data_IF_085261977257
#
_entry.id   IF_085261977257
#
_cell.length_a   1.000
_cell.length_b   1.000
_cell.length_c   1.000
_cell.angle_alpha   90.00
_cell.angle_beta   90.00
_cell.angle_gamma   90.00
#
_symmetry.space_group_name_H-M   'P 1'
#
loop_
_entity.id
_entity.type
_entity.pdbx_description
1 polymer ?
#
# COMPACT_ATOMS: atom_id res chain seq x y z
N UNK A 1 -27.11 9.59 28.90
CA UNK A 1 -25.78 9.56 28.86
C UNK A 1 -24.88 8.18 28.87
N UNK A 2 -25.55 7.30 29.33
CA UNK A 2 -24.83 5.87 28.14
C UNK A 2 -24.84 5.53 26.84
N UNK A 3 -26.00 5.91 26.18
CA UNK A 3 -25.85 5.88 24.61
C UNK A 3 -25.06 6.84 24.20
N UNK A 4 -24.65 7.75 24.56
CA UNK A 4 -24.34 9.06 24.03
C UNK A 4 -22.55 8.57 23.69
N UNK A 5 -22.24 7.73 25.28
CA UNK A 5 -20.88 7.20 25.53
C UNK A 5 -20.36 6.18 24.37
N UNK A 6 -21.32 5.48 24.43
CA UNK A 6 -21.47 3.96 23.40
C UNK A 6 -21.29 4.67 22.28
N UNK A 7 -22.29 5.37 21.42
CA UNK A 7 -22.00 5.91 20.47
C UNK A 7 -20.48 6.49 20.00
N UNK A 8 -20.05 7.25 20.55
CA UNK A 8 -18.89 7.68 20.77
C UNK A 8 -17.64 6.96 20.87
N UNK A 9 -17.40 5.78 21.53
CA UNK A 9 -16.51 4.68 21.62
C UNK A 9 -16.59 4.20 20.18
N UNK A 10 -17.74 3.85 19.62
CA UNK A 10 -18.03 2.92 18.26
C UNK A 10 -17.48 3.65 17.23
N UNK A 11 -17.79 5.29 17.52
CA UNK A 11 -17.23 5.69 16.18
C UNK A 11 -15.88 6.28 16.50
N UNK A 12 -14.87 6.04 17.37
CA UNK A 12 -13.57 6.32 18.41
C UNK A 12 -13.02 4.74 17.73
N UNK A 13 -13.71 3.61 18.07
CA UNK A 13 -13.47 2.51 17.26
C UNK A 13 -13.06 2.45 15.72
N UNK A 14 -13.80 2.72 15.35
CA UNK A 14 -14.20 2.60 13.69
C UNK A 14 -13.24 3.86 13.00
N UNK A 15 -12.74 5.02 13.29
CA UNK A 15 -11.91 5.81 12.91
C UNK A 15 -10.33 5.18 13.07
N UNK A 16 -10.08 4.63 14.22
CA UNK A 16 -9.03 4.16 14.58
C UNK A 16 -8.36 3.25 13.67
N UNK A 17 -9.35 2.13 13.38
CA UNK A 17 -9.44 1.03 12.49
C UNK A 17 -9.14 1.11 11.15
N UNK A 18 -9.65 2.25 10.71
CA UNK A 18 -9.78 3.27 9.61
C UNK A 18 -7.93 3.36 9.79
N UNK A 19 -7.51 4.60 10.23
CA UNK A 19 -6.75 5.30 10.28
C UNK A 19 -5.46 3.98 10.62
N UNK A 20 -5.56 2.84 11.37
CA UNK A 20 -4.54 1.83 10.87
C UNK A 20 -4.47 1.25 9.74
N UNK A 21 -5.32 0.91 9.24
CA UNK A 21 -5.27 0.27 7.92
C UNK A 21 -4.78 1.43 6.62
N UNK A 22 -5.47 2.53 6.72
CA UNK A 22 -4.87 3.80 5.98
C UNK A 22 -3.52 3.98 6.12
N UNK A 23 -3.26 4.17 7.67
CA UNK A 23 -1.58 4.12 7.45
C UNK A 23 -0.58 3.46 7.17
N UNK A 24 -1.17 1.77 6.89
CA UNK A 24 -0.57 0.45 6.30
C UNK A 24 -0.37 1.08 5.27
N UNK A 25 -1.28 0.84 4.81
CA UNK A 25 -1.83 1.15 2.85
C UNK A 25 -1.08 3.00 2.28
N UNK A 26 -0.75 3.56 2.80
CA UNK A 26 0.15 4.82 2.71
C UNK A 26 1.79 4.74 2.64
N UNK A 27 1.97 3.56 4.08
CA UNK A 27 3.24 2.86 3.62
C UNK A 27 3.51 2.27 2.66
N UNK A 28 2.46 1.72 2.40
CA UNK A 28 2.88 0.51 0.92
C UNK A 28 3.03 1.58 -0.24
N UNK A 29 1.87 2.22 -0.13
CA UNK A 29 2.13 3.30 -1.83
C UNK A 29 3.22 4.25 -1.78
N UNK A 30 3.77 4.46 -0.46
CA UNK A 30 5.23 5.62 -0.93
C UNK A 30 6.02 4.97 -1.30
N UNK A 31 6.20 3.28 -1.23
CA UNK A 31 7.62 2.65 -1.24
C UNK A 31 7.27 1.69 -2.02
N UNK A 32 6.09 1.35 -3.14
CA UNK A 32 5.60 0.47 -3.84
C UNK A 32 6.53 0.64 -5.31
N UNK A 33 6.80 1.88 -5.93
CA UNK A 33 7.06 1.45 -6.99
C UNK A 33 8.65 1.69 -6.75
N UNK A 34 9.36 2.03 -5.80
CA UNK A 34 10.74 1.28 -5.47
C UNK A 34 10.67 0.58 -4.86
N UNK A 35 10.31 -0.24 -4.37
CA UNK A 35 9.93 -1.77 -4.18
C UNK A 35 9.86 -2.67 -5.45
N UNK A 36 9.27 -2.52 -6.38
CA UNK A 36 8.74 -3.11 -7.94
C UNK A 36 10.14 -2.94 -8.35
N UNK A 37 10.67 -1.79 -8.56
CA UNK A 37 12.11 -1.41 -9.33
C UNK A 37 13.26 -1.92 -8.63
N UNK A 38 13.19 -2.14 -7.13
CA UNK A 38 14.27 -2.70 -6.63
C UNK A 38 14.13 -4.29 -6.60
N UNK A 39 12.75 -4.94 -6.70
CA UNK A 39 12.83 -6.71 -6.94
C UNK A 39 12.93 -7.21 -8.12
N UNK A 40 12.83 -6.11 -9.20
CA UNK A 40 13.08 -6.72 -10.26
C UNK A 40 14.11 -5.85 -11.61
N UNK A 41 14.16 -5.23 -10.99
CA UNK A 41 15.38 -4.20 -12.06
C UNK A 41 14.58 -3.36 -12.97
N UNK A 42 12.95 -3.64 -13.08
CA UNK A 42 12.30 -2.20 -13.74
C UNK A 42 12.93 -1.07 -13.70
N UNK A 43 12.67 -0.68 -15.03
CA UNK A 43 12.92 0.89 -14.86
C UNK A 43 11.55 1.87 -14.49
N UNK A 44 12.15 2.95 -13.78
CA UNK A 44 11.00 3.82 -13.52
C UNK A 44 9.84 4.50 -14.09
N UNK A 45 9.75 4.20 -15.52
CA UNK A 45 8.44 4.50 -16.39
C UNK A 45 7.38 3.15 -16.06
N UNK A 46 8.26 1.52 -16.55
CA UNK A 46 7.46 0.69 -16.35
C UNK A 46 6.98 0.47 -14.97
N UNK A 47 7.64 0.75 -13.81
CA UNK A 47 6.88 0.36 -12.56
C UNK A 47 6.20 1.56 -12.11
N UNK A 48 6.14 2.48 -12.63
CA UNK A 48 5.10 3.75 -12.65
C UNK A 48 3.91 3.13 -13.59
N UNK A 49 3.74 2.71 -14.65
CA UNK A 49 2.80 1.66 -15.16
C UNK A 49 1.71 0.89 -14.28
N UNK A 50 2.89 -0.03 -13.79
CA UNK A 50 2.54 -0.91 -12.97
C UNK A 50 1.35 -0.56 -11.32
N UNK A 51 2.08 0.68 -10.92
CA UNK A 51 1.82 1.48 -10.12
C UNK A 51 0.25 2.26 -10.74
N UNK A 52 0.14 2.97 -11.36
CA UNK A 52 -0.94 3.89 -11.83
C UNK A 52 -1.62 2.31 -12.43
N UNK A 53 -1.79 1.58 -13.16
CA UNK A 53 -3.04 0.41 -13.22
C UNK A 53 -3.12 -0.01 -11.92
N UNK A 54 -2.47 -0.04 -10.80
CA UNK A 54 -2.86 -0.53 -9.51
C UNK A 54 -3.87 0.42 -8.81
N UNK A 55 -3.36 1.69 -8.84
CA UNK A 55 -3.73 2.76 -8.62
C UNK A 55 -5.76 2.87 -8.95
N UNK A 56 -5.36 2.98 -10.06
CA UNK A 56 -6.76 2.97 -10.86
C UNK A 56 -7.84 1.82 -10.74
N UNK A 57 -6.90 0.39 -10.69
CA UNK A 57 -8.01 -0.87 -9.95
C UNK A 57 -8.50 -0.69 -9.01
N UNK A 58 -7.96 0.20 -7.75
CA UNK A 58 -8.18 0.05 -6.56
C UNK A 58 -10.19 1.24 -6.51
N UNK A 59 -10.14 1.77 -7.71
CA UNK A 59 -11.58 2.96 -7.71
C UNK A 59 -12.22 2.14 -8.42
N UNK A 60 -11.49 1.03 -9.66
CA UNK A 60 -13.10 0.78 -10.00
C UNK A 60 -13.27 -0.82 -9.39
N UNK A 61 -12.34 -0.86 -8.58
CA UNK A 61 -12.77 -2.33 -7.38
C UNK A 61 -13.50 -1.97 -6.19
N UNK A 62 -13.44 -0.14 -5.91
CA UNK A 62 -14.43 0.07 -4.64
C UNK A 62 -15.72 0.14 -5.46
N UNK A 63 -15.59 0.26 -6.89
CA UNK A 63 -17.43 0.23 -7.19
C UNK A 63 -18.18 -1.06 -7.00
N UNK A 64 -17.60 -2.26 -7.44
CA UNK A 64 -17.63 -3.64 -6.90
C UNK A 64 -17.86 -4.12 -5.80
N UNK A 65 -17.16 -3.76 -5.31
CA UNK A 65 -17.23 -3.97 -2.99
C UNK A 65 -18.21 -3.02 -2.74
N UNK A 66 -18.41 -1.82 -3.06
CA UNK A 66 -19.98 -1.12 -2.90
C UNK A 66 -21.76 -2.18 -3.46
N UNK A 67 -21.59 -2.41 -5.00
CA UNK A 67 -22.53 -3.21 -4.95
C UNK A 67 -22.55 -4.52 -4.37
N UNK A 68 -21.57 -5.72 -3.58
CA UNK A 68 -21.27 -6.21 -3.34
C UNK A 68 -21.92 -6.02 -1.62
N UNK A 69 -21.45 -5.09 -0.90
CA UNK A 69 -22.32 -5.02 0.19
C UNK A 69 -23.99 -4.56 0.72
N UNK A 70 -23.95 -4.05 -0.26
CA UNK A 70 -25.72 -3.71 -0.87
C UNK A 70 -26.82 -4.54 -1.23
N UNK A 71 -25.63 -5.44 -2.27
CA UNK A 71 -26.99 -7.04 -2.41
C UNK A 71 -26.71 -8.14 -1.09
N UNK A 72 -25.25 -7.98 -0.38
CA UNK A 72 -25.36 -8.73 0.60
C UNK A 72 -26.29 -8.30 2.08
N UNK A 73 -26.74 -6.71 2.06
CA UNK A 73 -26.63 -5.83 3.23
C UNK A 73 -25.79 -6.29 4.73
N UNK A 74 -24.72 -6.99 4.50
CA UNK A 74 -23.30 -7.27 5.58
C UNK A 74 -22.72 -6.67 5.53
N UNK A 75 -22.48 -5.10 5.87
CA UNK A 75 -21.17 -4.14 6.04
C UNK A 75 -20.19 -4.69 6.62
N UNK A 76 -20.52 -5.28 8.03
CA UNK A 76 -19.24 -5.85 8.39
C UNK A 76 -18.32 -7.39 7.88
N UNK A 77 -19.39 -8.02 7.83
CA UNK A 77 -18.62 -8.86 7.07
C UNK A 77 -17.57 -8.80 5.46
N UNK A 78 -18.37 -7.65 4.71
CA UNK A 78 -17.76 -7.38 3.52
C UNK A 78 -16.43 -6.72 3.68
N UNK A 79 -16.71 -5.67 4.71
CA UNK A 79 -15.54 -5.28 5.85
C UNK A 79 -14.48 -6.51 5.85
N UNK A 80 -14.97 -7.22 6.97
CA UNK A 80 -13.53 -8.52 7.57
C UNK A 80 -13.16 -9.01 6.37
N UNK A 81 -13.83 -9.42 5.06
CA UNK A 81 -13.49 -9.94 4.25
C UNK A 81 -12.21 -9.49 2.95
N UNK A 82 -12.67 -8.02 2.80
CA UNK A 82 -11.98 -6.84 2.75
C UNK A 82 -10.24 -7.42 3.12
N UNK A 83 -10.63 -7.27 4.57
CA UNK A 83 -9.02 -6.77 5.26
C UNK A 83 -8.89 -8.18 5.08
N UNK A 84 -8.75 -9.22 5.49
CA UNK A 84 -8.62 -10.73 5.12
C UNK A 84 -7.44 -11.36 3.45
N UNK A 85 -8.35 -10.18 2.68
CA UNK A 85 -7.81 -10.07 1.23
C UNK A 85 -6.78 -9.08 1.23
N UNK A 86 -6.78 -7.86 1.58
CA UNK A 86 -5.30 -7.24 2.02
C UNK A 86 -4.33 -7.69 2.28
N UNK A 87 -4.38 -8.74 3.67
CA UNK A 87 -3.56 -9.24 4.10
C UNK A 87 -3.19 -10.17 3.66
N UNK A 88 -3.77 -11.14 2.69
CA UNK A 88 -3.14 -12.23 2.03
C UNK A 88 -2.38 -11.29 0.97
N UNK A 89 -2.93 -10.55 0.20
CA UNK A 89 -2.17 -9.80 -0.97
C UNK A 89 -1.03 -9.37 -0.44
N UNK A 90 -0.94 -9.01 0.83
CA UNK A 90 0.37 -8.23 1.17
C UNK A 90 1.34 -9.87 1.27
N UNK A 91 1.40 -10.66 2.18
CA UNK A 91 1.84 -11.69 1.94
C UNK A 91 2.38 -12.04 0.88
N UNK A 92 1.33 -12.15 -0.49
CA UNK A 92 1.80 -12.39 -1.68
C UNK A 92 3.07 -11.86 -2.52
N UNK A 93 2.70 -10.39 -2.07
CA UNK A 93 4.02 -9.82 -2.57
C UNK A 93 5.34 -9.73 -1.72
N UNK A 94 5.05 -10.05 -0.59
CA UNK A 94 6.00 -10.43 0.68
C UNK A 94 6.91 -11.32 0.12
N UNK A 95 6.68 -12.55 -0.45
CA UNK A 95 7.39 -13.27 -0.85
C UNK A 95 8.60 -13.16 -1.79
N UNK A 96 9.54 -13.48 -1.17
CA UNK A 96 11.38 -12.98 -1.53
C UNK A 96 11.35 -13.81 -2.87
N UNK A 97 11.79 -13.06 -3.94
CA UNK A 97 12.33 -13.30 -5.40
C UNK A 97 13.96 -13.44 -4.82
N UNK A 98 14.06 -14.37 -5.57
CA UNK A 98 15.55 -14.95 -5.61
C UNK A 98 16.48 -13.96 -7.04
N UNK A 99 17.54 -13.58 -6.78
CA UNK A 99 18.01 -12.39 -7.72
C UNK A 99 19.51 -13.38 -7.97
N UNK A 100 19.58 -13.56 -9.14
CA UNK A 100 18.96 -12.70 -10.76
C UNK A 100 17.25 -13.91 -10.81
N UNK A 101 16.39 -12.86 -11.00
CA UNK A 101 14.75 -13.70 -11.04
C UNK A 101 15.14 -14.72 -12.21
N UNK A 102 14.72 -16.09 -11.62
CA UNK A 102 14.71 -17.11 -12.54
C UNK A 102 13.33 -17.04 -13.64
N UNK A 103 12.03 -16.49 -13.41
CA UNK A 103 11.32 -16.24 -13.86
C UNK A 103 10.94 -14.69 -13.97
N UNK A 104 10.85 -14.09 -14.68
CA UNK A 104 10.42 -12.93 -14.62
C UNK A 104 8.79 -12.56 -14.58
N UNK A 105 8.19 -13.23 -15.71
CA UNK A 105 6.60 -13.99 -15.87
C UNK A 105 5.81 -14.07 -14.70
N UNK A 106 6.73 -14.78 -13.88
CA UNK A 106 6.51 -15.56 -12.71
C UNK A 106 6.12 -14.86 -11.07
N UNK A 107 6.84 -14.28 -11.23
CA UNK A 107 6.99 -13.46 -9.55
C UNK A 107 6.96 -12.21 -9.76
N UNK A 108 6.90 -11.10 -11.35
CA UNK A 108 6.07 -10.20 -11.92
C UNK A 108 4.54 -10.10 -11.60
N UNK A 109 4.31 -11.14 -12.20
CA UNK A 109 2.53 -11.97 -12.16
C UNK A 109 2.42 -12.06 -10.80
N UNK A 110 2.83 -12.76 -10.08
CA UNK A 110 2.63 -12.97 -8.25
C UNK A 110 2.26 -12.24 -8.03
N UNK A 111 3.02 -10.87 -8.32
CA UNK A 111 3.57 -9.89 -7.42
C UNK A 111 2.01 -8.82 -8.11
N UNK A 112 1.66 -8.60 -9.41
CA UNK A 112 1.02 -8.04 -9.58
C UNK A 112 -0.49 -8.82 -9.54
N UNK A 113 -0.79 -10.34 -9.13
CA UNK A 113 -2.14 -10.30 -8.58
C UNK A 113 -1.80 -10.02 -7.25
N UNK A 114 -1.37 -10.59 -6.23
CA UNK A 114 -1.25 -9.46 -4.99
C UNK A 114 -1.65 -8.26 -4.95
N UNK A 115 -1.12 -7.16 -5.81
CA UNK A 115 -1.14 -5.84 -6.00
C UNK A 115 -3.27 -5.85 -6.13
N UNK A 116 -3.43 -6.77 -7.69
CA UNK A 116 -5.10 -6.65 -7.33
C UNK A 116 -5.86 -7.81 -6.35
N UNK A 117 -5.71 -8.32 -5.52
CA UNK A 117 -5.71 -8.83 -4.10
C UNK A 117 -6.25 -7.88 -3.16
N UNK A 118 -5.13 -7.09 -2.98
CA UNK A 118 -5.17 -5.71 -2.01
C UNK A 118 -5.93 -4.91 -2.78
N UNK A 119 -6.33 -4.61 -4.07
CA UNK A 119 -6.77 -3.34 -4.39
C UNK A 119 -8.55 -3.83 -4.38
N UNK A 120 -8.50 -5.18 -4.79
CA UNK A 120 -9.99 -5.92 -4.26
C UNK A 120 -10.57 -5.75 -3.06
N UNK A 121 -9.85 -5.90 -2.14
CA UNK A 121 -9.84 -6.12 -0.64
C UNK A 121 -10.30 -4.62 0.00
N UNK A 122 -9.78 -3.47 -0.77
CA UNK A 122 -9.35 -2.49 -0.53
C UNK A 122 -10.60 -1.72 -0.89
N UNK A 123 -11.47 -2.31 -2.05
CA UNK A 123 -12.78 -1.91 -2.42
C UNK A 123 -14.29 -2.68 -1.43
N UNK A 124 -13.64 -3.31 -1.53
CA UNK A 124 -14.55 -3.87 0.06
C UNK A 124 -14.48 -3.12 1.33
N UNK A 125 -13.56 -3.05 1.53
CA UNK A 125 -13.52 -2.25 2.83
C UNK A 125 -13.77 -0.55 3.00
N UNK A 126 -13.27 0.14 2.37
CA UNK A 126 -13.03 1.92 2.32
C UNK A 126 -14.83 2.34 1.94
N UNK A 127 -15.37 1.85 1.27
CA UNK A 127 -16.46 2.25 0.96
C UNK A 127 -17.19 1.80 1.93
N UNK A 128 -17.19 0.66 2.23
CA UNK A 128 -18.74 -0.24 2.87
C UNK A 128 -18.28 0.55 4.71
N UNK A 129 -16.91 1.00 4.71
CA UNK A 129 -16.74 1.38 6.49
C UNK A 129 -17.62 3.13 6.46
N UNK A 130 -16.75 3.42 5.08
CA UNK A 130 -17.95 4.60 5.42
C UNK A 130 -19.43 4.77 5.31
N UNK A 131 -20.09 3.86 4.84
CA UNK A 131 -21.57 3.29 5.06
C UNK A 131 -21.74 3.12 6.58
N UNK A 132 -21.03 2.53 6.67
CA UNK A 132 -21.21 1.76 8.09
C UNK A 132 -21.18 3.00 9.37
N UNK A 133 -20.26 4.28 9.15
CA UNK A 133 -20.23 5.55 9.78
C UNK A 133 -21.57 6.05 9.39
N UNK A 134 -21.98 5.84 8.13
CA UNK A 134 -22.83 6.89 7.94
C UNK A 134 -24.35 6.79 8.87
N UNK A 135 -24.70 4.98 8.53
CA UNK A 135 -25.81 4.33 9.39
C UNK A 135 -26.22 4.98 10.90
N UNK A 136 -25.23 5.14 11.67
CA UNK A 136 -24.44 5.39 12.91
C UNK A 136 -25.75 6.85 13.09
N UNK A 137 -25.89 7.34 12.62
CA UNK A 137 -26.21 8.69 12.13
C UNK A 137 -27.78 8.35 11.58
N UNK A 138 -28.66 7.32 11.52
CA UNK A 138 -29.33 7.38 10.79
C UNK A 138 -31.30 7.88 11.21
N UNK A 139 -30.60 7.64 12.84
CA UNK A 139 -31.64 7.65 14.11
C UNK A 139 -32.08 9.22 14.20
N UNK A 140 -33.07 10.03 13.82
CA UNK A 140 -33.49 11.36 13.86
C UNK A 140 -32.66 12.12 15.24
N UNK A 141 -32.83 11.43 16.04
CA UNK A 141 -32.16 12.09 17.13
C UNK A 141 -30.87 12.20 17.40
N UNK A 142 -30.06 11.74 15.81
CA UNK A 142 -28.37 12.37 16.32
C UNK A 142 -27.89 12.35 14.58
N UNK A 143 -29.19 12.84 14.10
CA UNK A 143 -28.30 12.90 12.24
C UNK A 143 -27.86 14.37 12.33
N UNK A 144 -28.05 15.33 13.57
CA UNK A 144 -27.45 16.66 13.41
C UNK A 144 -25.85 16.44 13.44
N UNK A 145 -25.20 15.35 14.33
CA UNK A 145 -24.19 14.99 14.86
C UNK A 145 -22.97 14.26 13.63
N UNK A 146 -24.24 13.84 12.23
CA UNK A 146 -23.49 13.22 11.36
C UNK A 146 -22.18 13.56 10.47
N UNK A 147 -22.53 15.04 10.01
CA UNK A 147 -21.29 15.38 9.47
C UNK A 147 -19.83 15.74 10.88
N UNK A 148 -20.15 16.41 12.17
CA UNK A 148 -18.99 16.14 13.30
C UNK A 148 -18.59 14.53 12.79
N UNK A 149 -19.49 13.86 13.09
CA UNK A 149 -18.36 12.35 13.33
C UNK A 149 -18.00 12.16 11.34
N UNK A 150 -18.51 12.33 10.36
CA UNK A 150 -17.41 12.12 9.38
C UNK A 150 -16.59 12.99 9.16
N UNK A 151 -16.45 14.47 9.74
CA UNK A 151 -15.13 14.82 9.97
C UNK A 151 -13.77 14.17 10.92
N UNK A 152 -14.65 14.29 12.51
CA UNK A 152 -13.81 13.27 13.14
C UNK A 152 -13.01 11.84 12.34
N UNK A 153 -14.00 11.09 11.25
CA UNK A 153 -13.66 9.97 10.66
C UNK A 153 -12.56 10.10 9.70
N UNK A 154 -12.38 11.30 9.02
CA UNK A 154 -11.83 12.05 8.05
C UNK A 154 -10.12 12.47 8.16
N UNK A 155 -10.45 13.02 9.67
CA UNK A 155 -9.09 13.95 10.60
C UNK A 155 -8.49 12.22 11.06
N UNK A 156 -8.78 11.68 11.00
CA UNK A 156 -8.08 10.12 11.74
C UNK A 156 -7.11 9.63 10.62
N UNK A 157 -8.35 9.57 9.47
CA UNK A 157 -7.69 8.94 8.08
C UNK A 157 -6.26 10.23 7.31
N UNK A 158 -6.51 11.41 7.69
CA UNK A 158 -5.11 12.45 7.00
C UNK A 158 -4.71 12.43 8.10
N UNK A 159 -4.49 12.22 9.69
CA UNK A 159 -3.48 11.77 10.51
C UNK A 159 -2.30 10.77 10.36
N UNK A 160 -2.71 9.53 9.50
CA UNK A 160 -2.16 8.07 9.37
C UNK A 160 -1.97 8.59 7.53
N UNK A 161 -2.13 9.26 6.88
CA UNK A 161 -1.53 9.81 5.60
C UNK A 161 -0.34 10.54 6.01
N UNK A 162 -0.60 11.30 6.74
CA UNK A 162 0.73 12.04 6.93
C UNK A 162 1.59 11.46 7.71
N UNK A 163 1.50 10.73 8.32
CA UNK A 163 3.19 9.91 9.38
C UNK A 163 3.33 8.68 8.70
N UNK A 164 2.93 8.27 7.87
CA UNK A 164 3.27 6.65 7.06
C UNK A 164 4.42 6.93 6.49
N UNK A 165 3.97 8.64 5.22
CA UNK A 165 5.59 8.63 4.05
C UNK A 165 6.93 8.68 4.89
N UNK A 166 7.05 9.47 6.42
CA UNK A 166 7.98 9.50 6.92
C UNK A 166 8.50 8.52 7.20
N UNK A 167 7.42 7.49 8.08
CA UNK A 167 7.66 5.95 8.74
C UNK A 167 8.55 5.49 7.77
N UNK A 168 7.25 4.92 6.72
CA UNK A 168 8.54 4.44 5.05
C UNK A 168 9.85 4.99 4.73
N UNK A 169 9.83 6.18 4.62
CA UNK A 169 11.72 6.52 4.17
C UNK A 169 12.14 6.21 5.71
N UNK A 170 12.04 6.23 6.88
CA UNK A 170 12.47 6.10 7.74
C UNK A 170 13.02 5.33 8.33
N UNK A 171 12.17 4.17 8.31
CA UNK A 171 12.56 2.34 8.43
C UNK A 171 13.72 2.32 7.02
N UNK A 172 13.09 2.20 5.80
CA UNK A 172 13.76 2.32 4.66
C UNK A 172 15.25 2.54 4.73
N UNK A 173 15.55 3.62 5.59
CA UNK A 173 17.10 4.11 5.22
C UNK A 173 17.71 3.74 6.68
N UNK A 174 16.82 3.32 7.51
CA UNK A 174 17.37 2.77 8.89
C UNK A 174 17.70 1.37 8.56
N UNK A 175 17.03 0.54 8.40
CA UNK A 175 17.75 -0.75 7.65
C UNK A 175 18.74 -0.80 6.54
N UNK A 176 18.80 0.21 5.61
CA UNK A 176 20.29 0.39 4.48
C UNK A 176 21.49 0.65 5.91
N UNK A 177 21.21 1.60 6.20
CA UNK A 177 22.17 1.88 7.72
C UNK A 177 23.00 0.90 8.18
N UNK A 178 21.56 -0.02 8.63
CA UNK A 178 22.09 -1.00 9.42
C UNK A 178 22.89 -2.13 9.04
N UNK A 179 22.96 -2.11 7.48
CA UNK A 179 23.31 -2.72 6.58
C UNK A 179 24.67 -2.90 6.05
N UNK A 180 25.01 -1.21 6.27
CA UNK A 180 26.19 -0.36 5.64
C UNK A 180 25.87 -0.01 4.22
N UNK A 181 24.72 0.27 3.98
CA UNK A 181 24.15 1.07 2.52
C UNK A 181 23.52 2.04 2.58
N UNK A 182 24.05 2.91 1.80
CA UNK A 182 23.51 4.53 1.40
C UNK A 182 22.39 4.23 0.45
N UNK A 183 20.81 4.94 0.19
CA UNK A 183 20.07 4.78 -0.68
C UNK A 183 20.09 5.56 -2.16
N UNK A 184 20.64 4.71 -3.23
CA UNK A 184 20.13 5.23 -4.64
C UNK A 184 19.04 4.58 -5.26
N UNK A 185 17.86 5.29 -5.86
CA UNK A 185 16.86 5.00 -6.38
C UNK A 185 17.49 4.18 -7.63
N UNK A 186 18.22 4.44 -8.70
CA UNK A 186 18.95 4.20 -9.59
C UNK A 186 19.72 2.51 -9.76
N UNK A 187 20.34 2.33 -8.56
CA UNK A 187 21.40 1.05 -8.31
C UNK A 187 20.65 -0.24 -8.45
N UNK A 188 19.27 -0.50 -7.77
CA UNK A 188 18.57 -1.90 -8.03
C UNK A 188 18.95 -2.20 -9.35
N UNK A 189 18.22 -0.90 -10.68
CA UNK A 189 17.86 -1.25 -11.71
C UNK A 189 19.85 -1.62 -12.78
N UNK A 190 20.51 -1.05 -11.95
CA UNK A 190 21.68 -1.04 -12.48
C UNK A 190 22.29 -2.38 -12.13
N UNK A 191 22.30 -2.77 -10.51
CA UNK A 191 22.86 -4.07 -10.58
C UNK A 191 21.66 -5.56 -10.97
N UNK A 192 20.87 -5.31 -11.16
CA UNK A 192 19.95 -6.35 -12.00
C UNK A 192 20.87 -6.15 -13.72
N UNK A 193 20.65 -5.58 -14.45
CA UNK A 193 21.21 -5.53 -15.54
C UNK A 193 23.28 -5.92 -15.40
N UNK A 194 23.49 -5.47 -14.65
CA UNK A 194 24.57 -6.22 -14.34
C UNK A 194 24.59 -7.88 -14.45
N UNK A 195 23.54 -8.29 -13.44
CA UNK A 195 23.60 -9.84 -13.38
C UNK A 195 23.24 -10.67 -14.57
N UNK A 196 22.73 -9.59 -15.55
CA UNK A 196 21.89 -10.78 -16.61
C UNK A 196 22.72 -10.47 -17.86
N UNK A 197 23.62 -9.32 -17.75
CA UNK A 197 24.65 -9.43 -19.33
C UNK A 197 25.77 -9.03 -18.69
N UNK A 198 26.44 -9.21 -17.93
CA UNK A 198 27.84 -8.99 -16.89
C UNK A 198 28.68 -8.00 -17.91
N UNK A 199 29.99 -8.32 -18.56
CA UNK A 199 30.32 -7.38 -19.03
C UNK A 199 30.13 -6.49 -20.08
N UNK A 200 28.87 -7.34 -20.86
CA UNK A 200 28.39 -6.99 -22.12
C UNK A 200 27.70 -5.99 -21.97
N UNK A 201 27.65 -5.45 -20.43
CA UNK A 201 26.45 -3.69 -20.26
C UNK A 201 27.30 -2.84 -20.53
N UNK A 202 26.22 -1.56 -20.99
CA UNK A 202 26.86 -0.30 -22.22
C UNK A 202 27.98 0.07 -21.34
N UNK A 203 29.23 0.75 -21.61
CA UNK A 203 30.27 1.41 -20.95
C UNK A 203 29.60 2.30 -20.02
N UNK A 204 28.71 2.90 -20.11
CA UNK A 204 28.40 4.11 -19.83
C UNK A 204 27.66 3.78 -17.99
N UNK A 205 26.64 2.91 -18.51
CA UNK A 205 25.79 1.74 -17.31
C UNK A 205 27.13 1.52 -16.41
N UNK A 206 27.75 0.92 -16.65
CA UNK A 206 28.80 0.17 -16.10
C UNK A 206 30.07 0.95 -15.16
N UNK A 207 30.33 2.22 -15.81
CA UNK A 207 30.69 2.94 -15.36
C UNK A 207 30.18 4.35 -13.76
N UNK A 208 28.76 3.90 -14.27
CA UNK A 208 27.68 4.64 -13.47
C UNK A 208 27.06 3.80 -11.98
N UNK A 209 27.35 2.31 -12.18
CA UNK A 209 27.24 1.07 -11.25
C UNK A 209 28.45 1.14 -10.53
N UNK A 210 29.44 1.26 -11.36
CA UNK A 210 30.99 1.59 -10.33
C UNK A 210 31.13 2.50 -9.27
N UNK A 211 30.80 3.89 -9.91
CA UNK A 211 30.58 5.25 -8.98
C UNK A 211 29.58 5.03 -7.93
N UNK A 212 28.50 4.74 -8.15
CA UNK A 212 27.43 4.54 -7.46
C UNK A 212 27.26 3.89 -6.23
N UNK A 213 27.90 2.30 -6.73
CA UNK A 213 28.47 1.28 -5.72
C UNK A 213 29.61 1.25 -5.12
N UNK A 214 30.64 2.45 -5.09
CA UNK A 214 31.03 3.01 -4.03
C UNK A 214 30.56 3.69 -3.29
N UNK A 215 29.82 4.76 -3.75
CA UNK A 215 29.21 5.56 -2.78
C UNK A 215 28.47 5.24 -2.08
N UNK A 216 27.55 4.26 -2.19
CA UNK A 216 25.97 3.09 -1.64
C UNK A 216 26.73 2.15 -0.71
N UNK A 217 28.10 2.13 -0.65
CA UNK A 217 28.48 0.85 0.85
C UNK A 217 29.08 2.50 1.24
N UNK A 218 28.84 2.35 2.59
CA UNK A 218 29.27 2.90 3.74
C UNK A 218 30.34 2.15 4.38
N UNK A 219 31.76 2.93 4.92
CA UNK A 219 32.80 1.94 5.14
C UNK A 219 32.96 2.08 6.55
#
# INVERSE_FOLDING_TARGET
>A
PRVRRQRQMCIRDRALANMGERFGFYIMMAILTLFISAKFGLSETTTGYIYSAFYASIYILALAGGVIADKTKNFKGTILVGLILMAVGYLIIAIPTPTPVPSMALYLGLTCFGLLVIAFGNGLFKGNLQALVGQMYDDPKYSNLRDAGFQIFYMFINIGAVFAPFIAIGVRNWWLKVNNFDYDATLPELCHQYLEKGNDMAPQAMENLTTLAKTAVLD
#
